data_IF_840785023531
#
_entry.id   IF_840785023531
#
_cell.length_a   1.000
_cell.length_b   1.000
_cell.length_c   1.000
_cell.angle_alpha   90.00
_cell.angle_beta   90.00
_cell.angle_gamma   90.00
#
_symmetry.space_group_name_H-M   'P 1'
#
loop_
_entity.id
_entity.type
_entity.pdbx_description
1 polymer ?
#
# COMPACT_ATOMS: atom_id res chain seq x y z
N UNK A 1 0.91 -3.71 -8.12
CA UNK A 1 1.85 -2.46 -7.64
C UNK A 1 0.38 -1.43 -7.65
N UNK A 2 -0.49 -1.01 -8.41
CA UNK A 2 -1.68 0.02 -8.31
C UNK A 2 -2.69 -0.88 -7.16
N UNK A 3 -2.45 -2.06 -6.15
CA UNK A 3 -3.22 -1.80 -4.99
C UNK A 3 -1.82 -1.15 -3.94
N UNK A 4 -0.79 -1.15 -3.96
CA UNK A 4 -0.27 -1.40 -2.72
C UNK A 4 0.08 0.91 -3.27
N UNK A 5 0.50 1.40 -4.04
CA UNK A 5 0.01 2.89 -4.72
C UNK A 5 -1.09 3.39 -3.48
N UNK A 6 -2.30 2.39 -4.09
CA UNK A 6 -3.74 3.23 -3.09
C UNK A 6 -3.45 2.88 -2.08
N UNK A 7 -2.96 1.98 -1.08
CA UNK A 7 -2.87 1.71 0.29
C UNK A 7 -2.02 3.08 0.76
N UNK A 8 -0.77 3.46 0.23
CA UNK A 8 -0.28 4.63 0.88
C UNK A 8 -0.52 5.81 0.19
N UNK A 9 -1.38 6.09 -0.77
CA UNK A 9 -2.47 7.42 -1.30
C UNK A 9 -3.15 7.05 -0.13
N UNK A 10 -3.79 6.19 0.37
CA UNK A 10 -5.37 6.31 1.73
C UNK A 10 -4.60 6.73 2.81
N UNK A 11 -3.17 5.91 3.05
CA UNK A 11 -2.78 5.83 4.89
C UNK A 11 -1.44 7.88 4.56
N UNK A 12 -1.72 8.07 3.41
CA UNK A 12 -1.15 9.77 3.47
C UNK A 12 -2.53 10.71 3.64
N UNK A 13 -3.84 10.32 3.18
CA UNK A 13 -4.74 11.20 3.49
C UNK A 13 -5.25 11.41 4.89
N UNK A 14 -5.28 9.81 5.49
CA UNK A 14 -5.69 9.77 6.72
C UNK A 14 -4.42 10.74 7.80
N UNK A 15 -3.29 9.88 7.12
CA UNK A 15 -2.22 11.34 8.02
C UNK A 15 -2.20 12.47 8.03
N UNK A 16 -2.58 13.29 6.79
CA UNK A 16 -2.95 14.71 6.27
C UNK A 16 -3.91 15.01 7.16
N UNK A 17 -5.14 14.36 7.48
CA UNK A 17 -6.20 14.73 8.40
C UNK A 17 -5.70 14.74 9.69
N UNK A 18 -5.63 14.10 10.30
CA UNK A 18 -4.50 13.96 11.47
C UNK A 18 -3.44 15.00 12.14
N UNK A 19 -3.10 15.32 11.30
CA UNK A 19 -1.98 16.59 11.25
C UNK A 19 -2.85 17.43 10.76
N UNK A 20 -3.64 17.64 10.19
CA UNK A 20 -4.38 19.21 10.52
C UNK A 20 -4.94 19.34 11.57
N UNK A 21 -5.55 17.95 12.41
CA UNK A 21 -6.45 18.83 13.92
C UNK A 21 -5.03 18.93 14.74
N UNK A 22 -3.97 18.09 14.55
CA UNK A 22 -2.95 18.84 15.92
C UNK A 22 -2.52 19.77 15.42
N UNK A 23 -2.52 20.38 14.18
CA UNK A 23 -1.58 21.78 14.18
C UNK A 23 -2.92 22.98 14.30
N UNK A 24 -3.70 22.62 14.45
CA UNK A 24 -4.95 23.58 14.97
C UNK A 24 -5.52 23.44 16.71
N UNK A 25 -4.88 22.12 17.23
CA UNK A 25 -4.67 22.12 18.59
C UNK A 25 -3.89 22.95 19.22
N UNK A 26 -4.30 24.05 20.08
CA UNK A 26 -3.35 25.12 21.05
C UNK A 26 -3.40 23.93 22.73
N UNK A 27 -1.98 23.72 22.85
CA UNK A 27 -1.55 23.59 24.35
C UNK A 27 -1.14 24.34 25.15
N UNK A 28 -1.79 23.87 26.58
CA UNK A 28 -1.24 25.09 27.73
C UNK A 28 0.13 24.61 27.95
N UNK A 29 1.07 23.01 27.21
CA UNK A 29 2.16 22.97 27.58
C UNK A 29 3.34 21.94 27.31
N UNK A 30 4.21 22.28 26.66
CA UNK A 30 5.40 21.31 26.39
C UNK A 30 5.23 20.01 26.37
N UNK A 31 4.56 19.34 27.40
CA UNK A 31 4.55 17.89 28.03
C UNK A 31 3.04 17.40 27.04
N UNK A 32 2.43 18.06 26.89
CA UNK A 32 0.72 17.81 26.38
C UNK A 32 1.25 17.45 25.04
N UNK A 33 1.86 18.49 24.55
CA UNK A 33 2.14 18.75 22.57
C UNK A 33 3.16 17.75 22.33
N UNK A 34 4.03 17.21 23.28
CA UNK A 34 4.94 15.89 22.98
C UNK A 34 4.39 14.54 23.43
N UNK A 35 3.28 14.46 24.06
CA UNK A 35 2.18 13.35 24.13
C UNK A 35 1.35 13.66 22.95
N UNK A 36 0.57 14.74 22.91
CA UNK A 36 -0.28 14.25 21.42
C UNK A 36 0.82 14.30 20.08
N UNK A 37 2.60 14.45 19.86
CA UNK A 37 3.17 14.24 18.90
C UNK A 37 3.29 12.59 18.93
N UNK A 38 3.67 11.77 20.21
CA UNK A 38 4.00 10.33 20.53
C UNK A 38 2.93 9.53 20.50
N UNK A 39 1.50 10.31 20.45
CA UNK A 39 0.42 9.26 19.81
C UNK A 39 0.02 9.30 18.75
N UNK A 40 0.54 10.32 18.30
CA UNK A 40 0.42 10.18 16.69
C UNK A 40 1.22 9.61 16.08
N UNK A 41 2.66 9.54 16.10
CA UNK A 41 4.01 8.96 15.79
C UNK A 41 3.46 7.06 16.46
N UNK A 42 2.74 6.99 17.32
CA UNK A 42 2.65 5.07 17.18
C UNK A 42 1.25 4.93 16.30
N UNK A 43 0.25 5.95 15.99
CA UNK A 43 -0.61 5.54 15.45
C UNK A 43 -0.57 5.50 13.20
N UNK A 44 0.78 5.92 13.12
CA UNK A 44 0.87 5.98 11.68
C UNK A 44 2.04 4.71 11.42
N UNK A 45 1.58 4.11 10.37
CA UNK A 45 2.77 3.41 10.05
C UNK A 45 3.82 3.90 9.46
N UNK A 46 5.39 3.64 9.87
CA UNK A 46 6.63 3.86 9.74
C UNK A 46 7.02 4.64 8.60
N UNK A 47 5.79 4.64 7.53
CA UNK A 47 6.37 5.07 6.22
C UNK A 47 6.13 6.47 5.95
N UNK A 48 5.86 7.19 6.60
CA UNK A 48 5.26 8.63 6.91
C UNK A 48 6.29 10.05 7.50
N UNK A 49 7.02 9.36 8.37
CA UNK A 49 7.72 10.27 9.52
C UNK A 49 8.76 10.65 9.49
N UNK A 50 9.89 11.68 9.10
CA UNK A 50 10.98 12.17 9.42
C UNK A 50 11.24 12.88 11.09
N UNK A 51 10.02 13.83 11.11
CA UNK A 51 10.22 14.90 12.25
C UNK A 51 8.82 15.81 12.43
N UNK A 52 8.42 15.72 13.86
CA UNK A 52 7.83 16.43 14.49
C UNK A 52 8.66 17.22 15.11
N UNK A 53 8.26 19.07 14.95
CA UNK A 53 8.82 19.86 15.99
C UNK A 53 8.14 20.54 16.92
N UNK A 54 8.02 20.93 17.87
CA UNK A 54 6.87 21.50 18.75
C UNK A 54 8.03 22.77 18.87
N UNK A 55 7.28 24.06 18.72
CA UNK A 55 7.51 25.49 18.65
C UNK A 55 6.76 26.09 19.44
N UNK A 56 7.70 27.03 20.37
CA UNK A 56 6.88 28.14 21.12
C UNK A 56 6.48 29.34 20.17
N UNK A 57 4.92 29.64 20.16
CA UNK A 57 4.21 30.90 19.36
C UNK A 57 4.16 31.89 20.33
N UNK A 58 4.63 32.84 20.33
CA UNK A 58 4.59 34.05 21.59
C UNK A 58 3.25 34.54 21.00
N UNK A 59 1.90 34.37 21.50
CA UNK A 59 0.78 35.22 20.66
C UNK A 59 0.70 36.41 21.56
N UNK A 60 0.38 37.55 20.38
CA UNK A 60 0.59 38.89 20.49
C UNK A 60 -0.44 39.23 21.65
N UNK A 61 -0.91 38.58 21.92
CA UNK A 61 -2.00 38.82 23.00
C UNK A 61 -2.43 38.10 23.71
N UNK A 62 -2.40 38.12 24.90
CA UNK A 62 -2.79 37.58 26.38
C UNK A 62 -3.50 36.23 26.23
N UNK A 63 -3.03 35.13 25.77
CA UNK A 63 -3.71 34.15 25.66
C UNK A 63 -3.09 33.04 26.70
N UNK A 64 -4.33 31.87 26.94
CA UNK A 64 -3.60 30.99 28.27
C UNK A 64 -2.57 29.84 27.39
N UNK A 65 -2.38 29.80 26.26
CA UNK A 65 -1.88 28.41 25.33
C UNK A 65 -0.68 29.12 24.35
N UNK A 66 0.24 29.72 24.78
CA UNK A 66 1.56 30.10 24.00
C UNK A 66 2.24 28.72 23.08
N UNK A 67 1.55 27.62 22.77
CA UNK A 67 2.20 26.44 22.10
C UNK A 67 1.60 25.89 21.72
N UNK A 68 2.58 25.79 19.72
CA UNK A 68 1.91 25.47 19.02
C UNK A 68 2.92 23.99 17.84
N UNK A 69 2.29 23.14 17.10
CA UNK A 69 2.95 22.07 16.51
C UNK A 69 3.05 22.21 15.70
N UNK A 70 4.54 22.75 15.04
CA UNK A 70 4.84 22.62 13.86
C UNK A 70 5.30 21.48 12.87
N UNK A 71 3.99 20.27 12.37
CA UNK A 71 4.24 19.43 11.99
C UNK A 71 4.97 19.72 10.58
N UNK A 72 6.07 18.19 9.90
CA UNK A 72 6.67 18.44 9.10
C UNK A 72 6.72 16.85 8.33
N UNK A 73 6.02 16.07 7.53
CA UNK A 73 5.61 14.85 6.99
C UNK A 73 6.51 14.58 6.02
N UNK A 74 7.33 13.44 6.19
CA UNK A 74 8.15 13.00 5.08
C UNK A 74 8.20 12.21 4.91
N UNK A 75 7.82 11.21 3.54
CA UNK A 75 8.06 9.69 3.15
C UNK A 75 8.81 9.19 3.35
N UNK A 76 9.21 7.91 3.85
CA UNK A 76 10.29 7.12 4.33
C UNK A 76 10.51 6.34 2.82
N UNK A 77 11.08 7.07 1.98
CA UNK A 77 11.44 6.05 0.66
C UNK A 77 12.08 4.68 0.83
N UNK A 78 12.83 4.26 1.67
CA UNK A 78 13.10 3.11 1.92
C UNK A 78 12.32 2.10 2.37
N UNK A 79 11.62 2.22 3.54
CA UNK A 79 10.33 1.40 3.72
C UNK A 79 9.30 1.31 2.46
N UNK A 80 9.14 1.92 1.24
CA UNK A 80 8.36 1.67 0.27
C UNK A 80 8.80 1.03 -0.64
N UNK A 81 10.33 1.15 -1.21
CA UNK A 81 11.06 0.69 -1.38
C UNK A 81 10.84 -1.17 -1.03
N UNK A 82 10.69 -1.28 0.10
CA UNK A 82 11.10 -2.88 0.52
C UNK A 82 9.67 -3.07 0.19
N UNK A 83 8.72 -2.06 1.06
CA UNK A 83 7.39 -3.11 0.42
C UNK A 83 6.94 -3.28 -0.90
N UNK A 84 7.41 -2.62 -2.05
CA UNK A 84 7.45 -2.82 -3.08
C UNK A 84 7.71 -4.14 -3.60
N UNK A 85 9.21 -4.24 -3.01
CA UNK A 85 9.85 -5.50 -3.66
C UNK A 85 9.22 -6.61 -2.54
N UNK A 86 8.27 -6.39 -1.64
CA UNK A 86 7.68 -8.02 -1.38
C UNK A 86 6.45 -7.62 -1.92
N UNK A 87 5.63 -6.55 -2.38
CA UNK A 87 4.41 -6.97 -3.17
C UNK A 87 4.84 -7.76 -4.70
N UNK A 88 5.73 -7.20 -5.08
CA UNK A 88 6.39 -7.81 -6.50
C UNK A 88 6.69 -9.32 -6.10
N UNK A 89 6.73 -9.92 -5.04
CA UNK A 89 7.27 -11.23 -4.79
C UNK A 89 6.28 -12.64 -5.37
N UNK A 90 6.19 -13.44 -6.02
CA UNK A 90 5.30 -15.08 -6.19
C UNK A 90 6.19 -16.05 -6.00
N UNK A 91 5.53 -17.14 -5.95
CA UNK A 91 5.75 -18.58 -5.52
C UNK A 91 5.99 -19.19 -6.69
N UNK A 92 6.92 -19.52 -7.34
CA UNK A 92 6.41 -21.29 -8.30
C UNK A 92 7.03 -22.09 -7.67
N UNK A 93 5.67 -23.04 -7.86
CA UNK A 93 6.42 -24.51 -7.16
C UNK A 93 6.08 -25.61 -8.88
N UNK A 94 6.98 -26.75 -8.50
CA UNK A 94 6.68 -27.49 -9.48
C UNK A 94 7.25 -28.71 -8.96
N UNK A 95 6.64 -30.22 -9.32
CA UNK A 95 6.90 -31.41 -8.88
C UNK A 95 8.50 -31.72 -9.90
N UNK A 96 8.61 -31.47 -10.91
CA UNK A 96 9.62 -32.02 -11.78
C UNK A 96 11.01 -31.68 -10.51
N UNK A 97 11.60 -32.79 -9.92
CA UNK A 97 13.14 -32.96 -9.02
C UNK A 97 13.97 -32.57 -9.83
N UNK A 98 14.19 -32.46 -10.92
CA UNK A 98 15.97 -32.16 -11.76
C UNK A 98 15.37 -30.69 -12.31
N UNK A 99 16.87 -30.24 -12.00
CA UNK A 99 17.26 -28.96 -12.50
C UNK A 99 17.43 -28.81 -13.94
N UNK A 100 17.98 -29.80 -14.62
CA UNK A 100 17.92 -30.02 -15.89
C UNK A 100 17.00 -30.05 -16.99
N UNK A 101 15.75 -30.89 -16.40
CA UNK A 101 14.94 -30.97 -16.84
C UNK A 101 13.96 -29.63 -17.17
N UNK A 102 13.94 -28.82 -16.27
CA UNK A 102 13.11 -27.41 -16.39
C UNK A 102 13.94 -26.59 -15.26
N UNK A 103 14.47 -25.84 -15.92
CA UNK A 103 15.48 -24.39 -15.72
C UNK A 103 14.42 -23.86 -14.91
N UNK A 104 15.24 -22.66 -14.39
CA UNK A 104 14.35 -21.63 -13.75
C UNK A 104 13.86 -20.47 -14.95
N UNK A 105 14.80 -20.20 -15.70
CA UNK A 105 14.20 -19.40 -16.76
C UNK A 105 13.07 -20.26 -17.68
N UNK A 106 12.78 -21.04 -17.77
CA UNK A 106 12.16 -21.93 -18.19
C UNK A 106 10.99 -22.34 -17.32
N UNK A 107 10.54 -22.59 -16.55
CA UNK A 107 9.48 -22.23 -15.59
C UNK A 107 9.32 -20.80 -15.79
N UNK A 108 9.44 -19.85 -15.12
CA UNK A 108 9.51 -18.60 -15.43
C UNK A 108 8.47 -18.50 -16.88
N UNK A 109 9.04 -18.58 -18.20
CA UNK A 109 9.12 -18.20 -19.12
C UNK A 109 7.05 -19.26 -19.28
N UNK A 110 7.38 -20.22 -19.08
CA UNK A 110 5.68 -21.27 -19.03
C UNK A 110 4.99 -20.64 -17.86
N UNK A 111 5.14 -19.95 -16.67
CA UNK A 111 4.42 -19.71 -16.39
C UNK A 111 3.71 -18.06 -16.93
N UNK A 112 4.75 -17.38 -17.60
CA UNK A 112 4.41 -16.29 -18.17
C UNK A 112 3.36 -16.24 -19.26
N UNK A 113 3.30 -17.74 -19.78
CA UNK A 113 2.85 -18.19 -21.20
C UNK A 113 1.71 -18.24 -20.79
N UNK A 114 1.18 -18.65 -19.67
CA UNK A 114 -0.29 -19.55 -19.53
C UNK A 114 -1.13 -18.52 -19.45
N UNK A 115 -1.18 -17.57 -19.37
CA UNK A 115 -1.98 -16.00 -19.79
C UNK A 115 -2.98 -16.33 -21.08
N UNK A 116 -2.24 -16.86 -21.93
CA UNK A 116 -3.01 -16.88 -23.18
C UNK A 116 -4.07 -18.44 -23.39
N UNK A 117 -3.74 -19.12 -22.27
CA UNK A 117 -4.62 -20.31 -22.16
C UNK A 117 -6.06 -19.72 -21.42
N UNK A 118 -6.10 -18.83 -20.22
CA UNK A 118 -6.70 -18.62 -19.54
C UNK A 118 -8.07 -17.50 -20.35
N UNK A 119 -7.38 -16.78 -21.36
CA UNK A 119 -8.06 -15.68 -22.19
C UNK A 119 -8.51 -16.51 -23.45
N UNK A 120 -7.82 -17.74 -24.09
CA UNK A 120 -8.95 -18.48 -24.75
C UNK A 120 -10.09 -19.21 -24.14
N UNK A 121 -9.33 -19.84 -23.08
CA UNK A 121 -10.86 -20.35 -21.93
C UNK A 121 -12.34 -19.17 -21.65
N UNK A 122 -11.35 -18.06 -20.96
CA UNK A 122 -12.55 -16.87 -21.53
C UNK A 122 -13.58 -16.91 -22.31
N UNK A 123 -12.48 -16.50 -23.64
CA UNK A 123 -13.30 -16.56 -25.04
C UNK A 123 -14.36 -17.96 -25.07
N UNK A 124 -13.99 -19.00 -24.94
CA UNK A 124 -14.51 -20.54 -25.23
C UNK A 124 -16.16 -20.48 -24.34
N UNK A 125 -16.16 -19.25 -22.81
CA UNK A 125 -16.79 -19.57 -22.17
C UNK A 125 -18.22 -18.30 -22.22
N UNK A 126 -17.67 -17.32 -23.39
CA UNK A 126 -18.56 -16.27 -23.39
C UNK A 126 -20.04 -16.36 -24.20
N UNK A 127 -20.90 -16.22 -23.38
CA UNK A 127 -22.10 -16.72 -23.65
C UNK A 127 -22.62 -16.20 -25.39
N UNK A 128 -21.53 -15.18 -25.76
CA UNK A 128 -22.07 -14.75 -26.75
C UNK A 128 -21.52 -15.98 -28.23
N UNK A 129 -20.27 -16.29 -27.98
CA UNK A 129 -19.72 -17.28 -28.49
C UNK A 129 -20.22 -18.42 -28.83
N UNK A 130 -21.03 -19.15 -27.54
CA UNK A 130 -21.75 -20.29 -27.43
C UNK A 130 -23.62 -19.58 -28.09
N UNK A 131 -23.68 -18.94 -29.26
CA UNK A 131 -24.66 -18.68 -29.46
C UNK A 131 -25.54 -19.78 -30.81
N UNK A 132 -24.84 -20.90 -30.79
CA UNK A 132 -25.30 -22.29 -31.22
C UNK A 132 -24.92 -22.93 -30.40
N UNK A 133 -25.90 -23.48 -29.44
CA UNK A 133 -25.64 -24.61 -28.61
C UNK A 133 -24.88 -26.10 -29.22
N UNK A 134 -23.74 -26.20 -29.23
CA UNK A 134 -23.47 -27.70 -29.68
C UNK A 134 -23.67 -28.71 -28.40
N UNK A 135 -25.25 -28.95 -28.14
CA UNK A 135 -25.48 -30.13 -27.50
C UNK A 135 -25.50 -31.30 -28.76
N UNK A 136 -24.29 -31.58 -28.00
CA UNK A 136 -23.83 -33.06 -28.54
C UNK A 136 -24.97 -34.04 -27.89
N UNK A 137 -26.22 -34.65 -28.99
CA UNK A 137 -27.27 -35.69 -28.64
C UNK A 137 -26.12 -37.00 -28.07
N UNK A 138 -26.09 -36.81 -26.95
CA UNK A 138 -25.44 -38.14 -25.87
C UNK A 138 -24.15 -38.25 -26.38
N UNK A 139 -23.13 -38.85 -25.55
CA UNK A 139 -21.77 -39.40 -25.96
C UNK A 139 -22.35 -40.57 -26.08
N UNK A 140 -22.68 -41.24 -27.12
CA UNK A 140 -22.28 -42.56 -27.03
C UNK A 140 -20.89 -43.22 -26.76
#
# INVERSE_FOLDING_TARGET
MKNLDKKIQKERAEVNKQLRTLKSEKFACIPDAQTAKRKLLNNFLDHELKQINVQEVESKYDTDFPYEVQVQVNLRESKIELEKKRAGRFILATNILDRMELTKEEMLSKYKGQQSVERGFIFLKDPLFLTDSIFLKSPH
#
